data_IF_386749356905
#
_entry.id   IF_386749356905
#
_cell.length_a   1.000
_cell.length_b   1.000
_cell.length_c   1.000
_cell.angle_alpha   90.00
_cell.angle_beta   90.00
_cell.angle_gamma   90.00
#
_symmetry.space_group_name_H-M   'P 1'
#
loop_
_entity.id
_entity.type
_entity.pdbx_description
1 polymer ?
#
# COMPACT_ATOMS: atom_id res chain seq x y z
N UNK A 1 3.75 -18.01 10.08
CA UNK A 1 2.59 -17.16 10.72
C UNK A 1 2.88 -16.72 9.14
N UNK A 2 1.33 -16.28 8.81
CA UNK A 2 0.62 -16.12 7.64
C UNK A 2 0.75 -14.88 6.91
N UNK A 3 1.33 -14.49 5.93
CA UNK A 3 1.54 -12.99 5.62
C UNK A 3 0.31 -11.95 5.83
N UNK A 4 0.22 -11.17 6.15
CA UNK A 4 -0.67 -10.24 6.18
C UNK A 4 -0.44 -9.04 5.40
N UNK A 5 -1.05 -8.51 4.61
CA UNK A 5 -1.76 -7.26 3.39
C UNK A 5 -2.89 -7.27 3.87
N UNK A 6 -2.24 -5.35 4.13
CA UNK A 6 -3.40 -4.31 4.67
C UNK A 6 -3.43 -3.62 3.59
N UNK A 7 -4.57 -2.84 2.88
CA UNK A 7 -5.15 -2.19 1.92
C UNK A 7 -5.85 -0.80 2.05
N UNK A 8 -4.96 0.46 1.70
CA UNK A 8 -5.97 1.25 1.43
C UNK A 8 -5.60 2.05 0.12
N UNK A 9 -7.11 2.73 0.00
CA UNK A 9 -7.19 3.33 -1.54
C UNK A 9 -8.03 4.43 -1.67
N UNK A 10 -7.98 5.17 -2.73
CA UNK A 10 -9.28 6.04 -3.16
C UNK A 10 -10.51 4.66 -4.62
N UNK A 11 -10.04 3.96 -4.23
CA UNK A 11 -10.51 3.09 -5.66
C UNK A 11 -12.19 3.33 -5.35
N UNK A 12 -12.73 3.36 -3.85
CA UNK A 12 -14.15 2.78 -3.83
C UNK A 12 -14.35 1.17 -4.04
N UNK A 13 -15.56 1.15 -3.25
CA UNK A 13 -15.83 -0.42 -3.67
C UNK A 13 -16.69 -1.09 -4.54
N UNK A 14 -17.25 0.65 -5.43
CA UNK A 14 -18.81 -0.33 -5.81
C UNK A 14 -18.13 -1.04 -7.27
N UNK A 15 -16.91 -0.88 -7.45
CA UNK A 15 -16.76 -1.94 -8.52
C UNK A 15 -15.51 -2.77 -8.51
N UNK A 16 -14.84 -3.25 -9.55
CA UNK A 16 -14.14 -4.74 -10.02
C UNK A 16 -12.97 -4.17 -9.12
N UNK A 17 -11.96 -2.92 -9.19
CA UNK A 17 -10.76 -2.81 -8.75
C UNK A 17 -9.88 -3.24 -7.75
N UNK A 18 -10.43 -3.21 -6.37
CA UNK A 18 -10.40 -3.72 -5.40
C UNK A 18 -9.87 -5.12 -5.34
N UNK A 19 -11.48 -5.70 -5.81
CA UNK A 19 -11.68 -7.23 -6.39
C UNK A 19 -10.50 -8.07 -7.16
N UNK A 20 -9.98 -7.44 -7.87
CA UNK A 20 -9.10 -7.62 -9.04
C UNK A 20 -7.53 -7.50 -8.67
N UNK A 21 -7.30 -6.44 -7.65
CA UNK A 21 -6.24 -6.38 -6.61
C UNK A 21 -5.95 -7.86 -5.81
N UNK A 22 -6.99 -7.68 -5.21
CA UNK A 22 -7.11 -9.12 -4.18
C UNK A 22 -6.61 -10.15 -4.87
N UNK A 23 -7.46 -10.67 -5.87
CA UNK A 23 -7.31 -12.06 -6.73
C UNK A 23 -5.80 -11.41 -7.01
N UNK A 24 -5.42 -10.68 -7.71
CA UNK A 24 -4.16 -10.65 -8.08
C UNK A 24 -3.04 -11.12 -7.12
N UNK A 25 -3.28 -10.60 -5.52
CA UNK A 25 -2.45 -10.82 -4.41
C UNK A 25 -2.22 -12.63 -3.93
N UNK A 26 -3.77 -13.14 -4.05
CA UNK A 26 -4.19 -14.07 -3.45
C UNK A 26 -3.42 -15.17 -4.95
N UNK A 27 -3.63 -15.48 -5.77
CA UNK A 27 -3.03 -15.83 -7.57
C UNK A 27 -1.93 -15.94 -7.00
N UNK A 28 -0.41 -14.79 -6.26
CA UNK A 28 0.59 -14.64 -5.95
C UNK A 28 1.14 -15.47 -4.65
N UNK A 29 0.68 -14.97 -3.28
CA UNK A 29 0.56 -16.27 -2.20
C UNK A 29 -0.44 -16.14 -1.32
N UNK A 30 -1.10 -17.60 -1.94
CA UNK A 30 -2.78 -18.19 -1.34
C UNK A 30 -2.80 -18.09 0.07
N UNK A 31 -2.05 -17.92 1.12
CA UNK A 31 -1.94 -17.63 2.36
C UNK A 31 -2.01 -16.39 3.16
N UNK A 32 -1.84 -15.71 2.44
CA UNK A 32 -2.03 -14.27 2.79
C UNK A 32 -3.35 -13.76 3.27
N UNK A 33 -3.60 -12.98 4.39
CA UNK A 33 -4.78 -12.89 5.08
C UNK A 33 -4.54 -11.58 4.11
N UNK A 34 -5.34 -10.75 3.56
CA UNK A 34 -5.98 -9.68 2.64
C UNK A 34 -6.83 -9.08 3.95
N UNK A 35 -6.41 -7.81 4.34
CA UNK A 35 -7.18 -7.07 5.49
C UNK A 35 -7.69 -5.50 4.63
N UNK A 36 -8.86 -5.06 4.49
CA UNK A 36 -9.02 -3.37 4.21
C UNK A 36 -9.16 -2.71 5.30
N UNK A 37 -7.98 -1.90 5.44
CA UNK A 37 -8.04 -0.13 6.02
C UNK A 37 -9.22 0.29 6.13
N UNK A 38 -9.40 0.88 4.70
CA UNK A 38 -10.33 1.50 3.84
C UNK A 38 -10.13 1.64 2.23
N UNK A 39 -11.13 1.60 1.65
CA UNK A 39 -11.12 2.15 -0.10
C UNK A 39 -11.82 3.39 -0.49
N UNK A 40 -12.05 4.01 0.30
CA UNK A 40 -12.97 4.82 0.55
C UNK A 40 -12.59 6.74 0.71
N UNK A 41 -10.89 6.56 0.42
CA UNK A 41 -10.34 7.44 0.56
C UNK A 41 -10.93 8.03 -0.75
N UNK A 42 -11.01 9.79 -0.03
CA UNK A 42 -11.55 10.52 -1.08
C UNK A 42 -10.41 10.81 -2.53
N UNK A 43 -11.33 11.03 -3.86
CA UNK A 43 -10.00 10.75 -5.16
C UNK A 43 -9.28 11.33 -4.82
N UNK A 44 -7.87 10.97 -5.23
CA UNK A 44 -6.93 11.79 -4.89
C UNK A 44 -6.33 12.78 -3.75
N UNK A 45 -7.18 12.45 -2.40
CA UNK A 45 -6.76 13.01 -1.45
C UNK A 45 -5.41 12.13 -0.64
N UNK A 46 -4.66 12.59 -0.86
CA UNK A 46 -3.40 11.45 -0.02
C UNK A 46 -3.05 12.14 1.34
N UNK A 47 -3.56 13.47 1.74
CA UNK A 47 -3.42 13.62 2.92
C UNK A 47 -4.20 13.17 3.73
N UNK A 48 -5.57 12.50 3.66
CA UNK A 48 -6.86 11.50 4.33
C UNK A 48 -6.07 10.34 4.56
N UNK A 49 -5.48 10.07 3.10
CA UNK A 49 -4.93 8.52 3.06
C UNK A 49 -3.56 7.81 3.80
N UNK A 50 -2.75 9.18 3.79
CA UNK A 50 -1.47 9.59 4.83
C UNK A 50 -1.99 9.10 6.17
N UNK A 51 -3.56 10.36 6.49
CA UNK A 51 -3.67 10.39 8.25
C UNK A 51 -4.52 9.10 8.34
N UNK A 52 -5.15 8.20 7.44
CA UNK A 52 -5.92 7.11 7.88
C UNK A 52 -4.98 5.83 7.98
N UNK A 53 -3.66 5.81 7.02
CA UNK A 53 -2.83 4.83 6.89
C UNK A 53 -2.01 4.61 8.49
N UNK A 54 -1.27 6.56 8.91
CA UNK A 54 -0.89 6.75 10.29
C UNK A 54 -1.50 5.91 11.37
N UNK A 55 -3.10 6.16 11.50
CA UNK A 55 -3.90 5.86 12.28
C UNK A 55 -3.82 4.39 12.71
N UNK A 56 -4.31 3.76 11.56
CA UNK A 56 -4.12 2.15 11.93
C UNK A 56 -3.12 1.05 11.86
N UNK A 57 -2.21 1.83 11.11
CA UNK A 57 -1.11 0.60 10.85
C UNK A 57 -0.67 0.33 12.39
N UNK A 58 0.03 0.63 13.38
CA UNK A 58 0.11 0.37 14.27
C UNK A 58 -0.56 -0.84 15.33
N UNK A 59 -1.42 -1.32 15.16
CA UNK A 59 -2.50 -2.18 15.44
C UNK A 59 -2.30 -3.40 14.82
N UNK A 60 -1.54 -3.44 13.72
CA UNK A 60 -1.38 -4.55 12.63
C UNK A 60 -0.30 -5.76 13.64
N UNK A 61 -0.09 -6.50 13.14
CA UNK A 61 0.94 -7.83 13.45
C UNK A 61 2.42 -7.43 13.16
N UNK A 62 3.05 -7.45 14.02
CA UNK A 62 4.77 -7.00 13.20
C UNK A 62 4.30 -8.02 11.59
N UNK A 63 5.31 -7.21 10.94
CA UNK A 63 5.66 -7.99 9.17
C UNK A 63 4.65 -7.82 8.75
N UNK A 64 3.58 -7.30 9.02
CA UNK A 64 2.52 -6.82 8.14
C UNK A 64 3.09 -5.77 7.18
N UNK A 65 2.63 -5.63 5.56
CA UNK A 65 3.26 -5.32 4.60
C UNK A 65 1.84 -4.36 4.17
N UNK A 66 1.71 -2.96 4.26
CA UNK A 66 0.84 -1.93 3.59
C UNK A 66 0.55 -1.80 2.23
N UNK A 67 0.04 -1.78 1.86
CA UNK A 67 0.00 -1.60 0.28
C UNK A 67 -1.53 -0.27 0.27
N UNK A 68 -0.50 0.93 0.28
CA UNK A 68 -1.68 2.02 0.28
C UNK A 68 -1.28 2.98 -1.05
N UNK A 69 -2.63 3.12 -1.84
CA UNK A 69 -2.52 3.59 -3.04
C UNK A 69 -3.65 5.19 -3.27
N UNK A 70 -3.55 5.83 -3.25
CA UNK A 70 -4.11 6.94 -3.39
C UNK A 70 -3.43 8.01 -4.40
N UNK A 71 -3.56 7.94 -5.48
CA UNK A 71 -2.47 8.18 -6.85
C UNK A 71 -2.98 8.69 -7.87
N UNK A 72 -3.61 10.49 -7.72
CA UNK A 72 -3.76 11.14 -9.26
C UNK A 72 -3.05 10.51 -10.30
N UNK A 73 -1.88 10.03 -10.15
CA UNK A 73 -0.88 9.98 -11.29
C UNK A 73 -0.40 8.64 -11.74
N UNK A 74 -1.24 7.54 -10.68
CA UNK A 74 -1.43 6.33 -11.21
C UNK A 74 -1.06 5.82 -12.35
N UNK A 75 -0.15 5.00 -12.93
CA UNK A 75 0.05 4.70 -13.84
C UNK A 75 1.37 5.27 -14.94
N UNK A 76 1.15 6.94 -14.78
CA UNK A 76 2.15 7.85 -14.87
C UNK A 76 3.62 7.45 -14.94
N UNK A 77 4.64 8.69 -14.70
CA UNK A 77 6.27 8.50 -14.19
C UNK A 77 6.30 8.55 -12.71
N UNK A 78 5.28 8.25 -11.85
CA UNK A 78 5.17 8.48 -10.83
C UNK A 78 5.76 7.12 -10.30
N UNK A 79 6.61 7.24 -9.31
CA UNK A 79 7.85 6.33 -8.72
C UNK A 79 6.66 5.37 -7.75
N UNK A 80 6.79 4.05 -7.99
CA UNK A 80 6.24 3.07 -6.80
C UNK A 80 7.01 3.13 -5.86
N UNK A 81 7.51 3.19 -4.45
CA UNK A 81 8.22 2.86 -3.69
C UNK A 81 7.72 1.56 -2.91
N UNK A 82 8.62 0.92 -2.03
CA UNK A 82 8.96 -0.04 -1.03
C UNK A 82 10.10 0.66 0.04
N UNK A 83 9.17 0.83 1.59
CA UNK A 83 9.94 1.46 2.46
C UNK A 83 9.73 -0.37 3.77
N UNK A 84 10.80 0.25 4.30
CA UNK A 84 11.24 -1.27 5.30
C UNK A 84 11.02 0.01 6.81
N UNK A 85 9.85 -0.05 7.71
CA UNK A 85 10.05 0.94 8.47
C UNK A 85 9.48 0.14 9.85
N UNK A 86 10.67 0.05 11.21
CA UNK A 86 10.27 -0.70 11.85
C UNK A 86 10.14 -2.47 11.86
N UNK A 87 9.09 -2.06 12.24
CA UNK A 87 8.43 -3.83 11.87
C UNK A 87 7.74 -4.31 10.74
N UNK A 88 7.59 -3.06 9.98
CA UNK A 88 6.49 -3.12 8.89
C UNK A 88 7.02 -2.58 7.53
N UNK A 89 6.56 -3.13 6.22
CA UNK A 89 6.64 -2.57 5.15
C UNK A 89 5.61 -1.98 4.79
N UNK A 90 5.70 -1.06 3.73
CA UNK A 90 4.86 -0.07 3.16
C UNK A 90 5.20 -0.04 1.48
N UNK A 91 4.00 -0.11 0.73
CA UNK A 91 4.03 0.33 -1.18
C UNK A 91 3.08 0.63 -1.04
N UNK A 92 3.86 2.33 -1.69
CA UNK A 92 3.00 3.31 -2.04
C UNK A 92 3.77 4.18 -3.30
N UNK A 93 2.42 4.91 -3.46
CA UNK A 93 3.20 5.74 -4.47
C UNK A 93 4.20 6.70 -3.39
N UNK A 94 5.36 7.11 -4.49
CA UNK A 94 6.21 8.36 -4.00
C UNK A 94 5.41 9.84 -3.73
N UNK A 95 4.73 10.24 -3.56
CA UNK A 95 3.31 11.13 -3.36
C UNK A 95 3.33 12.07 -2.47
N UNK A 96 3.66 11.79 -1.27
CA UNK A 96 3.73 11.95 0.56
C UNK A 96 2.76 11.08 1.26
N UNK A 97 2.33 10.07 0.13
CA UNK A 97 1.15 9.62 1.23
C UNK A 97 1.80 8.43 2.70
N UNK A 98 3.24 8.29 2.92
CA UNK A 98 3.79 8.19 3.78
C UNK A 98 4.69 8.85 5.02
N UNK A 99 4.11 10.41 4.46
CA UNK A 99 4.63 11.62 5.50
C UNK A 99 4.18 11.32 6.88
N UNK A 100 2.85 11.07 7.09
CA UNK A 100 1.99 11.03 8.59
C UNK A 100 2.91 9.40 9.23
N UNK A 101 2.98 8.48 8.50
CA UNK A 101 3.74 7.68 9.17
C UNK A 101 5.30 7.68 9.68
N UNK A 102 5.62 8.84 8.89
CA UNK A 102 6.95 9.06 8.86
C UNK A 102 7.31 10.19 10.43
N UNK A 103 6.17 10.41 10.82
CA UNK A 103 6.33 11.72 12.01
C UNK A 103 6.89 10.74 13.29
N UNK A 104 6.23 9.88 13.22
CA UNK A 104 6.26 8.75 14.48
C UNK A 104 6.86 7.58 14.52
N UNK A 105 7.31 7.13 13.78
CA UNK A 105 8.30 5.92 12.75
C UNK A 105 9.20 5.67 13.45
N UNK A 106 10.25 4.80 13.56
CA UNK A 106 11.65 4.77 13.62
C UNK A 106 12.23 5.53 12.13
N UNK A 107 13.30 5.83 11.59
CA UNK A 107 13.72 6.02 10.70
C UNK A 107 13.59 4.68 9.92
N UNK A 108 13.13 5.10 8.45
CA UNK A 108 13.39 4.06 7.76
C UNK A 108 14.56 2.85 7.64
N UNK A 109 14.45 1.52 7.97
CA UNK A 109 15.94 0.81 7.30
C UNK A 109 16.31 1.07 5.79
N UNK A 110 15.31 1.05 4.86
CA UNK A 110 15.90 0.60 3.44
C UNK A 110 14.71 1.59 2.86
N UNK A 111 14.31 2.18 2.05
CA UNK A 111 13.74 2.78 0.56
C UNK A 111 14.02 2.41 -0.42
N UNK A 112 13.22 1.44 -1.42
CA UNK A 112 13.72 1.77 -2.62
C UNK A 112 12.37 2.03 -3.68
N UNK A 113 12.61 2.12 -4.86
CA UNK A 113 12.39 1.97 -6.26
C UNK A 113 11.94 1.31 -6.81
N UNK A 114 10.62 0.66 -6.95
CA UNK A 114 9.65 -0.02 -7.55
C UNK A 114 10.15 -0.79 -9.11
N UNK A 115 11.79 -0.67 -9.52
CA UNK A 115 11.75 -0.73 -10.98
C UNK A 115 11.92 -2.42 -11.92
N UNK A 116 12.03 -3.55 -10.48
CA UNK A 116 12.33 -4.26 -11.24
C UNK A 116 10.84 -5.10 -11.85
N UNK A 117 10.98 -5.08 -13.34
CA UNK A 117 9.89 -5.89 -14.19
C UNK A 117 9.43 -6.89 -14.03
N UNK A 118 10.45 -7.91 -13.36
CA UNK A 118 9.85 -9.03 -13.33
C UNK A 118 8.90 -9.41 -12.36
N UNK A 119 8.70 -8.60 -11.40
CA UNK A 119 7.46 -8.49 -10.32
C UNK A 119 5.81 -7.80 -10.60
N UNK A 120 5.97 -6.98 -11.83
CA UNK A 120 5.57 -6.43 -12.88
C UNK A 120 4.71 -7.45 -13.32
N UNK A 121 3.43 -7.32 -13.76
CA UNK A 121 2.24 -8.03 -14.51
C UNK A 121 2.14 -7.44 -15.65
N UNK A 122 2.45 -7.85 -16.69
CA UNK A 122 2.36 -7.52 -18.16
C UNK A 122 1.69 -6.48 -18.29
N UNK A 123 1.52 -5.04 -18.87
CA UNK A 123 0.72 -4.22 -19.22
C UNK A 123 -0.41 -4.81 -20.32
N UNK A 124 -1.40 -4.82 -20.45
CA UNK A 124 -2.39 -4.85 -21.78
C UNK A 124 -2.65 -3.61 -21.85
#
# INVERSE_FOLDING_TARGET
>A
MRPVIALLSDFGTRDHYVGTMKGVMVGICPDATLVDITHDIAPHDVLDGAIELAAAYRFFPAGTIFLAVVDPGVGSTRRGIAADIGEYRFVCPDNGLLSAVAVDAPPPKKIVELTERRYARPTV
#
